data_IF_305163033847
#
_entry.id   IF_305163033847
#
_cell.length_a   1.000
_cell.length_b   1.000
_cell.length_c   1.000
_cell.angle_alpha   90.00
_cell.angle_beta   90.00
_cell.angle_gamma   90.00
#
_symmetry.space_group_name_H-M   'P 1'
#
loop_
_entity.id
_entity.type
_entity.pdbx_description
1 polymer ?
#
# COMPACT_ATOMS: atom_id res chain seq x y z
N UNK A 1 12.59 20.50 39.02
CA UNK A 1 11.68 20.79 38.52
C UNK A 1 11.28 20.95 37.31
N UNK A 2 12.20 20.38 36.13
CA UNK A 2 12.72 21.01 35.12
C UNK A 2 11.77 19.58 33.51
N UNK A 3 12.10 18.09 34.70
CA UNK A 3 12.00 17.08 33.51
C UNK A 3 10.23 16.97 32.92
N UNK A 4 9.33 17.81 33.58
CA UNK A 4 7.72 17.95 33.60
C UNK A 4 7.21 18.13 32.63
N UNK A 5 7.89 19.36 31.92
CA UNK A 5 7.72 20.51 31.25
C UNK A 5 7.58 19.87 30.11
N UNK A 6 9.16 19.29 29.75
CA UNK A 6 9.34 19.09 27.92
C UNK A 6 8.55 17.41 27.94
N UNK A 7 8.16 16.39 29.00
CA UNK A 7 7.77 15.37 28.83
C UNK A 7 5.85 15.42 28.37
N UNK A 8 5.25 17.30 28.93
CA UNK A 8 4.35 17.36 28.44
C UNK A 8 4.45 18.00 26.76
N UNK A 9 5.64 18.60 26.43
CA UNK A 9 5.57 19.23 25.57
C UNK A 9 5.97 17.96 24.42
N UNK A 10 6.35 16.96 24.41
CA UNK A 10 6.89 16.09 23.60
C UNK A 10 5.43 15.28 23.66
N UNK A 11 4.60 14.91 24.50
CA UNK A 11 3.59 13.97 24.72
C UNK A 11 2.87 15.33 23.90
N UNK A 12 2.27 16.26 23.54
CA UNK A 12 1.41 17.27 22.94
C UNK A 12 1.93 16.95 21.99
N UNK A 13 2.95 17.43 21.41
CA UNK A 13 3.26 17.06 19.97
C UNK A 13 3.19 15.71 19.55
N UNK A 14 3.09 14.61 20.15
CA UNK A 14 3.27 13.56 19.69
C UNK A 14 1.30 13.23 19.44
N UNK A 15 0.69 14.14 20.25
CA UNK A 15 -0.76 13.69 19.64
C UNK A 15 -0.94 14.22 18.58
N UNK A 16 -0.47 15.69 18.56
CA UNK A 16 -0.86 16.37 17.23
C UNK A 16 -0.16 15.86 16.09
N UNK A 17 0.81 15.02 16.18
CA UNK A 17 1.42 14.38 14.99
C UNK A 17 0.22 13.02 14.65
N UNK A 18 0.23 12.41 15.87
CA UNK A 18 -0.85 11.35 15.67
C UNK A 18 -2.41 11.85 15.42
N UNK A 19 -2.87 12.64 15.52
CA UNK A 19 -4.10 13.23 14.90
C UNK A 19 -3.89 13.64 13.52
N UNK A 20 -2.94 14.33 13.33
CA UNK A 20 -2.91 14.78 11.73
C UNK A 20 -2.96 13.29 10.85
N UNK A 21 -1.98 12.32 11.91
CA UNK A 21 -2.10 11.45 10.99
C UNK A 21 -3.50 10.78 10.84
N UNK A 22 -3.93 10.46 11.43
CA UNK A 22 -5.88 9.86 11.97
C UNK A 22 -6.35 10.22 11.12
N UNK A 23 -6.53 11.72 10.78
CA UNK A 23 -7.10 12.60 9.73
C UNK A 23 -6.88 12.11 8.27
N UNK A 24 -5.69 12.48 8.31
CA UNK A 24 -4.87 11.86 7.15
C UNK A 24 -5.50 10.57 6.24
N UNK A 25 -5.27 9.64 7.13
CA UNK A 25 -5.68 8.37 6.74
C UNK A 25 -7.61 8.48 6.63
N UNK A 26 -8.17 8.90 7.29
CA UNK A 26 -9.87 8.81 7.09
C UNK A 26 -10.03 9.70 5.99
N UNK A 27 -9.17 10.82 5.58
CA UNK A 27 -9.63 11.78 4.58
C UNK A 27 -9.37 11.02 2.76
N UNK A 28 -7.93 9.93 3.02
CA UNK A 28 -7.17 8.76 1.99
C UNK A 28 -8.31 7.95 2.30
N UNK A 29 -9.08 7.49 3.33
CA UNK A 29 -10.54 6.58 2.99
C UNK A 29 -11.51 7.14 2.37
N UNK A 30 -12.13 8.26 2.55
CA UNK A 30 -13.45 8.57 1.97
C UNK A 30 -12.94 9.56 0.80
N UNK A 31 -11.75 9.64 0.02
CA UNK A 31 -11.75 9.80 -1.66
C UNK A 31 -12.28 9.14 -2.58
N UNK A 32 -13.40 9.96 -2.90
CA UNK A 32 -14.53 9.36 -4.19
C UNK A 32 -14.26 9.66 -5.25
N UNK A 33 -13.90 9.23 -6.57
CA UNK A 33 -13.51 9.21 -7.83
C UNK A 33 -15.06 10.40 -8.20
N UNK A 34 -14.53 11.55 -8.47
CA UNK A 34 -15.61 12.07 -9.80
C UNK A 34 -15.92 11.69 -10.96
N UNK A 35 -17.17 10.72 -10.72
CA UNK A 35 -17.25 10.24 -12.47
C UNK A 35 -18.12 11.11 -12.97
N UNK A 36 -18.57 12.80 -12.29
CA UNK A 36 -18.47 13.51 -14.20
C UNK A 36 -17.64 14.13 -14.57
N UNK A 37 -16.39 14.24 -14.74
CA UNK A 37 -15.34 15.01 -14.99
C UNK A 37 -14.26 13.86 -15.59
N UNK A 38 -14.18 12.61 -15.42
CA UNK A 38 -13.44 11.64 -15.77
C UNK A 38 -13.88 10.20 -16.81
N UNK A 39 -13.33 10.72 -18.22
CA UNK A 39 -13.67 9.38 -19.39
C UNK A 39 -12.58 7.82 -18.83
N UNK A 40 -12.89 7.59 -17.28
CA UNK A 40 -12.59 6.44 -17.00
C UNK A 40 -13.34 4.96 -17.32
N UNK A 41 -13.29 4.40 -18.45
CA UNK A 41 -13.38 3.70 -18.95
C UNK A 41 -13.43 2.08 -17.49
N UNK A 42 -13.65 2.62 -16.54
CA UNK A 42 -13.88 1.96 -14.75
C UNK A 42 -15.14 1.19 -14.82
N UNK A 43 -15.44 0.14 -14.53
CA UNK A 43 -16.99 -0.32 -14.30
C UNK A 43 -16.97 0.38 -12.69
N UNK A 44 -18.53 0.32 -12.68
CA UNK A 44 -19.35 0.71 -12.02
C UNK A 44 -18.97 -0.21 -10.48
N UNK A 45 -19.09 -1.32 -10.60
CA UNK A 45 -18.70 -2.46 -9.56
C UNK A 45 -17.70 -3.82 -10.36
N UNK A 46 -16.74 -4.37 -9.60
CA UNK A 46 -16.51 -5.54 -9.75
C UNK A 46 -16.55 -6.38 -8.91
N UNK A 47 -17.28 -7.81 -8.80
CA UNK A 47 -17.21 -8.86 -7.89
C UNK A 47 -18.58 -7.85 -6.83
N UNK A 48 -17.87 -8.47 -5.64
CA UNK A 48 -18.81 -7.40 -4.66
C UNK A 48 -18.10 -5.73 -3.74
N UNK A 49 -17.33 -5.06 -5.24
CA UNK A 49 -16.57 -4.24 -4.44
C UNK A 49 -17.19 -2.97 -5.69
N UNK A 50 -17.12 -1.74 -5.19
CA UNK A 50 -17.69 -0.79 -5.47
C UNK A 50 -16.96 0.59 -5.46
N UNK A 51 -17.33 1.95 -5.66
CA UNK A 51 -16.58 2.91 -5.96
C UNK A 51 -14.95 2.84 -6.15
N UNK A 52 -14.37 2.02 -6.85
CA UNK A 52 -13.38 2.38 -7.39
C UNK A 52 -12.95 3.42 -7.82
N UNK A 53 -11.57 3.69 -7.17
CA UNK A 53 -10.72 5.01 -7.29
C UNK A 53 -9.23 5.05 -7.64
N UNK A 54 -8.83 4.90 -8.63
CA UNK A 54 -7.51 4.48 -9.10
C UNK A 54 -6.53 5.01 -8.15
N UNK A 55 -5.43 4.53 -7.44
CA UNK A 55 -4.48 4.76 -6.50
C UNK A 55 -2.56 5.05 -7.31
N UNK A 56 -3.00 4.82 -8.56
CA UNK A 56 -1.73 4.98 -9.32
C UNK A 56 -1.91 6.07 -10.45
N UNK A 57 -0.83 6.23 -10.99
CA UNK A 57 -1.61 7.44 -11.74
C UNK A 57 -2.03 6.77 -13.66
N UNK A 58 -2.85 7.09 -14.18
CA UNK A 58 -3.46 6.58 -15.19
C UNK A 58 -2.81 5.24 -16.00
N UNK A 59 -2.51 4.00 -16.20
CA UNK A 59 -2.04 3.41 -17.23
C UNK A 59 -2.19 3.68 -18.37
N UNK A 60 -1.41 4.99 -18.72
CA UNK A 60 -1.18 5.26 -20.28
C UNK A 60 -0.48 4.44 -20.90
N UNK A 61 -0.54 3.53 -21.77
CA UNK A 61 -0.44 3.04 -22.65
C UNK A 61 1.10 2.43 -22.91
N UNK A 62 1.46 1.74 -21.61
CA UNK A 62 3.27 1.19 -21.36
C UNK A 62 3.30 -0.03 -20.76
N UNK A 63 2.79 -0.94 -20.81
CA UNK A 63 2.67 -2.40 -20.98
C UNK A 63 2.54 -2.99 -19.60
N UNK A 64 1.57 -2.05 -18.35
CA UNK A 64 1.61 -2.34 -17.24
C UNK A 64 1.27 -3.43 -16.85
N UNK A 65 2.19 -4.39 -16.49
CA UNK A 65 1.14 -5.94 -16.17
C UNK A 65 -0.07 -5.74 -15.08
N UNK A 66 0.23 -4.94 -13.85
CA UNK A 66 -0.86 -4.46 -12.51
C UNK A 66 -1.09 -3.08 -12.77
N UNK A 67 -2.51 -2.86 -12.32
CA UNK A 67 -3.25 -1.39 -11.34
C UNK A 67 -3.34 -1.80 -10.31
N UNK A 68 -3.83 -0.54 -9.89
CA UNK A 68 -4.10 -0.57 -8.57
C UNK A 68 -5.26 0.52 -8.57
N UNK A 69 -6.72 -0.09 -7.78
CA UNK A 69 -7.44 0.78 -7.01
C UNK A 69 -7.81 0.76 -5.65
N UNK A 70 -8.27 1.50 -4.97
CA UNK A 70 -9.14 1.26 -3.58
C UNK A 70 -10.63 1.16 -4.28
N UNK A 71 -11.54 0.45 -3.53
CA UNK A 71 -12.84 -0.16 -3.22
C UNK A 71 -13.41 -0.29 -2.21
N UNK A 72 -14.93 0.01 -2.12
CA UNK A 72 -15.44 0.14 -0.43
C UNK A 72 -16.08 -1.37 -1.15
N UNK A 73 -16.08 -2.54 -0.32
CA UNK A 73 -16.57 -3.63 -0.43
C UNK A 73 -18.14 -3.45 0.06
N UNK A 74 -19.18 -3.89 -0.53
CA UNK A 74 -21.09 -3.48 -0.44
C UNK A 74 -21.07 -4.85 0.69
N UNK A 75 -20.48 -5.72 0.76
CA UNK A 75 -20.90 -6.90 2.71
C UNK A 75 -20.96 -6.17 3.81
N UNK A 76 -19.12 -5.15 3.95
CA UNK A 76 -18.64 -5.02 5.29
C UNK A 76 -18.82 -2.77 5.12
N UNK A 77 -18.63 -2.54 4.10
CA UNK A 77 -18.72 -1.26 3.92
C UNK A 77 -16.95 -0.78 4.10
N UNK A 78 -16.23 -1.78 4.18
CA UNK A 78 -14.41 -1.27 4.15
C UNK A 78 -14.40 -1.16 3.25
N UNK A 79 -13.05 -0.08 3.15
CA UNK A 79 -12.00 0.25 1.76
C UNK A 79 -11.01 -1.00 1.65
N UNK A 80 -10.93 -1.85 0.52
CA UNK A 80 -9.87 -2.45 0.19
C UNK A 80 -8.98 -1.76 -0.98
N UNK A 81 -7.67 -2.44 -1.48
CA UNK A 81 -6.85 -2.19 -2.29
C UNK A 81 -7.04 -3.77 -3.31
N UNK A 82 -7.32 -3.07 -4.76
CA UNK A 82 -7.94 -3.90 -5.58
C UNK A 82 -6.83 -4.27 -6.53
N UNK A 83 -5.57 -4.92 -6.19
CA UNK A 83 -4.70 -5.33 -7.80
C UNK A 83 -5.12 -5.82 -8.61
N UNK A 84 -5.58 -5.32 -9.63
CA UNK A 84 -5.51 -6.00 -10.84
C UNK A 84 -4.55 -6.49 -11.85
N UNK A 85 -4.28 -7.47 -12.36
CA UNK A 85 -3.20 -8.07 -13.65
C UNK A 85 -4.15 -8.59 -14.67
N UNK A 86 -3.74 -7.95 -15.95
CA UNK A 86 -4.51 -7.45 -17.19
C UNK A 86 -3.88 -9.51 -17.52
N UNK A 87 -4.93 -9.78 -18.09
CA UNK A 87 -4.98 -11.14 -19.15
C UNK A 87 -4.15 -11.96 -18.25
N UNK A 88 -3.63 -12.32 -17.32
CA UNK A 88 -3.19 -13.60 -16.23
C UNK A 88 -4.02 -14.75 -16.14
N UNK A 89 -3.59 -15.44 -16.63
CA UNK A 89 -4.69 -16.82 -16.45
C UNK A 89 -3.73 -17.72 -15.44
N UNK A 90 -2.81 -17.22 -14.37
CA UNK A 90 -1.70 -17.95 -13.34
C UNK A 90 -2.49 -17.53 -12.34
N UNK A 91 -2.92 -19.19 -11.76
CA UNK A 91 -3.00 -19.85 -10.69
C UNK A 91 -3.62 -18.85 -9.19
N UNK A 92 -4.90 -18.74 -9.29
CA UNK A 92 -5.59 -18.33 -7.95
C UNK A 92 -5.24 -19.74 -6.94
N UNK A 93 -4.93 -21.03 -6.99
CA UNK A 93 -4.86 -21.77 -6.19
C UNK A 93 -3.39 -21.59 -5.25
N UNK A 94 -2.73 -21.03 -5.09
CA UNK A 94 -1.92 -20.33 -4.09
C UNK A 94 -2.59 -19.57 -2.99
N UNK A 95 -3.67 -18.78 -3.43
CA UNK A 95 -4.36 -17.60 -2.86
C UNK A 95 -4.91 -18.01 -1.72
N UNK A 96 -5.38 -19.44 -1.50
CA UNK A 96 -5.97 -19.79 -0.35
C UNK A 96 -5.00 -20.09 1.18
N UNK A 97 -3.90 -20.45 0.51
CA UNK A 97 -2.69 -20.26 1.91
C UNK A 97 -1.71 -19.40 1.97
N UNK A 98 -2.12 -18.21 0.84
CA UNK A 98 -1.90 -16.94 1.58
C UNK A 98 -2.34 -16.13 2.10
N UNK A 99 -3.73 -16.33 2.03
CA UNK A 99 -5.02 -15.84 2.95
C UNK A 99 -4.82 -16.43 4.46
N UNK A 100 -4.39 -17.52 4.87
CA UNK A 100 -4.15 -17.85 5.78
C UNK A 100 -2.65 -17.40 6.91
N UNK A 101 -2.08 -16.54 6.13
CA UNK A 101 -0.78 -15.58 6.51
C UNK A 101 -1.33 -14.36 7.58
N UNK A 102 -1.00 -14.37 8.93
CA UNK A 102 -2.03 -12.86 9.27
C UNK A 102 -0.67 -12.56 9.84
N UNK A 103 -0.35 -11.32 9.77
CA UNK A 103 0.79 -10.88 10.67
C UNK A 103 1.03 -9.28 10.69
N UNK A 104 1.23 -8.33 11.60
CA UNK A 104 1.24 -7.02 11.47
C UNK A 104 1.92 -6.34 10.52
N UNK A 105 3.05 -6.44 9.96
CA UNK A 105 3.92 -6.21 9.04
C UNK A 105 3.30 -6.80 7.53
N UNK A 106 2.62 -7.61 7.23
CA UNK A 106 2.22 -8.22 5.93
C UNK A 106 0.55 -7.71 5.72
N UNK A 107 0.38 -6.68 4.72
CA UNK A 107 -0.44 -6.32 4.16
C UNK A 107 -1.73 -7.57 3.53
N UNK A 108 -2.30 -7.91 4.81
CA UNK A 108 -3.85 -9.19 4.90
C UNK A 108 -4.34 -9.14 3.38
N UNK A 109 -3.75 -10.78 2.78
CA UNK A 109 -4.44 -10.77 1.74
C UNK A 109 -6.19 -11.38 2.04
N UNK A 110 -7.16 -10.99 1.14
CA UNK A 110 -8.38 -10.82 1.31
C UNK A 110 -9.29 -12.24 0.53
N UNK A 111 -8.49 -12.21 -0.84
CA UNK A 111 -9.48 -12.96 -1.89
C UNK A 111 -8.48 -12.46 -3.40
N UNK A 112 -8.71 -13.10 -3.85
CA UNK A 112 -8.65 -13.20 -5.65
C UNK A 112 -9.71 -13.77 -6.65
N UNK A 113 -10.17 -13.11 -7.42
CA UNK A 113 -10.75 -13.20 -8.12
C UNK A 113 -10.54 -13.12 -9.80
N UNK A 114 -11.10 -13.85 -10.64
CA UNK A 114 -11.35 -13.46 -12.17
C UNK A 114 -12.31 -12.66 -12.74
N UNK A 115 -11.85 -11.78 -13.23
CA UNK A 115 -13.62 -10.47 -13.75
C UNK A 115 -13.43 -10.45 -15.35
N UNK A 116 -14.77 -10.35 -15.88
CA UNK A 116 -14.63 -9.23 -17.42
C UNK A 116 -14.96 -7.68 -17.04
N UNK A 117 -15.38 -7.59 -15.81
CA UNK A 117 -16.17 -6.05 -15.90
C UNK A 117 -15.41 -4.89 -16.12
N UNK A 118 -14.05 -5.10 -16.39
CA UNK A 118 -12.83 -4.36 -16.92
C UNK A 118 -13.15 -4.27 -18.82
N UNK A 119 -13.98 -5.07 -19.44
CA UNK A 119 -13.57 -5.01 -20.79
C UNK A 119 -12.43 -6.40 -21.42
N UNK A 120 -11.78 -6.34 -20.20
CA UNK A 120 -10.92 -8.31 -20.28
C UNK A 120 -11.06 -9.06 -19.84
N UNK A 121 -10.41 -10.20 -19.73
CA UNK A 121 -9.78 -11.26 -18.77
C UNK A 121 -9.04 -11.20 -17.62
N UNK A 122 -9.15 -10.13 -16.47
CA UNK A 122 -8.42 -9.98 -15.40
C UNK A 122 -8.66 -10.56 -14.03
N UNK A 123 -7.27 -10.78 -13.55
CA UNK A 123 -7.09 -11.64 -11.93
C UNK A 123 -7.06 -10.14 -11.41
N UNK A 124 -7.98 -10.45 -10.38
CA UNK A 124 -8.27 -8.58 -8.57
C UNK A 124 -7.86 -9.99 -7.79
N UNK A 125 -6.81 -9.58 -7.01
CA UNK A 125 -6.16 -9.53 -5.96
C UNK A 125 -6.86 -8.93 -4.49
N UNK A 126 -7.24 -8.78 -3.74
CA UNK A 126 -7.84 -8.06 -2.89
C UNK A 126 -7.01 -7.72 -1.41
N UNK A 127 -6.78 -6.72 -0.72
CA UNK A 127 -5.90 -6.44 -0.08
C UNK A 127 -6.46 -5.90 0.71
N UNK A 128 -6.20 -5.58 2.63
CA UNK A 128 -6.44 -4.82 2.93
C UNK A 128 -5.87 -3.28 2.72
N UNK A 129 -6.83 -1.93 3.04
CA UNK A 129 -6.83 -0.70 2.59
C UNK A 129 -5.92 -0.58 3.54
N UNK A 130 -4.98 0.32 3.36
CA UNK A 130 -4.24 1.04 4.68
C UNK A 130 -3.69 2.73 3.66
N UNK A 131 -4.99 3.79 4.20
CA UNK A 131 -4.98 4.90 3.34
C UNK A 131 -3.83 5.85 4.15
N UNK A 132 -3.11 6.60 3.16
CA UNK A 132 -1.83 7.20 3.28
C UNK A 132 -0.65 6.80 3.29
N UNK A 133 -0.79 5.34 3.27
CA UNK A 133 0.31 4.36 2.91
C UNK A 133 1.69 4.68 1.69
N UNK A 134 2.74 4.87 1.64
CA UNK A 134 3.49 4.97 0.08
C UNK A 134 4.33 4.31 0.73
N UNK A 135 5.25 3.93 -0.96
CA UNK A 135 5.84 2.30 -1.15
C UNK A 135 7.59 3.08 -0.25
N UNK A 136 8.06 2.31 0.36
CA UNK A 136 9.71 2.32 0.73
C UNK A 136 10.34 3.52 -0.51
N UNK A 137 10.41 2.51 -1.88
CA UNK A 137 10.64 3.08 -2.76
C UNK A 137 10.69 5.26 -2.99
N UNK A 138 9.18 4.86 -2.95
CA UNK A 138 8.72 6.31 -3.31
C UNK A 138 9.35 7.32 -1.82
N UNK A 139 9.23 6.79 -0.69
CA UNK A 139 9.87 8.45 0.69
C UNK A 139 11.40 7.76 0.70
N UNK A 140 12.00 6.98 -0.05
CA UNK A 140 13.53 7.18 0.27
C UNK A 140 14.34 6.99 -1.14
N UNK A 141 13.75 6.64 -2.33
CA UNK A 141 14.36 7.22 -3.85
C UNK A 141 14.20 7.59 -4.64
N UNK A 142 12.86 8.60 -4.55
CA UNK A 142 12.39 9.05 -5.30
C UNK A 142 13.48 10.57 -5.30
N UNK A 143 14.43 10.72 -6.94
CA UNK A 143 14.40 11.48 -7.21
C UNK A 143 14.30 13.10 -6.69
N UNK A 144 15.45 13.74 -5.60
CA UNK A 144 14.96 15.11 -5.39
C UNK A 144 14.99 16.37 -6.44
N UNK A 145 15.36 15.80 -8.02
CA UNK A 145 15.78 16.85 -9.07
C UNK A 145 14.19 16.98 -9.55
N UNK A 146 12.81 17.04 -8.70
CA UNK A 146 11.98 17.41 -9.55
C UNK A 146 10.90 17.53 -8.66
N UNK A 147 11.50 18.46 -7.57
CA UNK A 147 10.73 19.20 -6.58
C UNK A 147 10.87 19.86 -6.76
N UNK A 148 9.57 21.20 -7.52
CA UNK A 148 9.90 22.65 -7.63
C UNK A 148 10.29 23.77 -7.21
N UNK A 149 10.94 24.63 -8.40
CA UNK A 149 12.21 25.46 -8.76
C UNK A 149 11.55 26.67 -7.55
N UNK A 150 10.15 26.67 -6.91
CA UNK A 150 9.85 27.67 -6.10
C UNK A 150 8.50 27.48 -4.85
N UNK A 151 9.51 27.54 -3.86
CA UNK A 151 9.08 27.16 -2.73
C UNK A 151 10.21 27.16 -1.42
N UNK A 152 9.78 28.29 -0.73
CA UNK A 152 10.93 28.36 0.28
C UNK A 152 10.23 28.03 1.48
N UNK A 153 10.85 26.38 1.58
CA UNK A 153 10.67 25.72 2.51
C UNK A 153 11.47 24.06 2.55
N UNK A 154 13.09 23.95 2.89
CA UNK A 154 12.53 23.50 3.98
C UNK A 154 14.29 21.91 3.42
N UNK A 155 15.26 22.04 3.79
CA UNK A 155 15.95 21.15 3.14
C UNK A 155 16.76 19.88 2.87
N UNK A 156 17.36 20.27 2.26
CA UNK A 156 18.38 19.07 1.64
C UNK A 156 18.17 17.78 1.97
N UNK A 157 17.02 17.31 2.22
CA UNK A 157 17.01 15.76 3.05
C UNK A 157 17.40 14.83 1.64
N UNK A 158 17.73 15.07 0.84
CA UNK A 158 17.80 13.96 -0.59
C UNK A 158 19.01 13.28 -0.44
N UNK A 159 20.19 13.47 0.46
CA UNK A 159 21.06 13.37 0.51
C UNK A 159 21.88 12.45 1.69
N UNK A 160 20.87 12.80 2.92
CA UNK A 160 21.33 12.30 3.69
C UNK A 160 21.01 10.50 4.11
N UNK A 161 21.81 10.13 5.12
CA UNK A 161 21.69 8.79 4.75
C UNK A 161 20.68 8.30 6.15
N UNK A 162 19.98 7.50 5.92
CA UNK A 162 18.83 6.59 6.57
C UNK A 162 19.79 6.61 7.64
N UNK A 163 19.19 7.46 9.15
CA UNK A 163 19.00 6.58 10.33
C UNK A 163 19.18 5.51 10.56
N UNK A 164 20.32 4.57 11.58
CA UNK A 164 20.63 3.55 11.33
C UNK A 164 19.56 2.91 12.15
N UNK A 165 18.55 3.85 13.28
CA UNK A 165 17.95 2.78 14.11
C UNK A 165 16.55 2.43 13.13
N UNK A 166 16.40 3.36 11.86
CA UNK A 166 15.07 3.43 11.01
C UNK A 166 15.59 2.03 10.63
N UNK A 167 16.98 1.59 10.19
CA UNK A 167 16.76 0.91 9.36
C UNK A 167 17.19 -0.83 9.33
N UNK A 168 17.30 -0.74 10.89
CA UNK A 168 17.24 -2.03 11.56
C UNK A 168 15.69 -2.11 12.12
N UNK A 169 15.23 -1.21 12.21
CA UNK A 169 13.43 -1.21 12.64
C UNK A 169 13.43 -1.89 11.39
N UNK A 170 13.45 -1.52 9.89
CA UNK A 170 12.64 -2.19 8.82
C UNK A 170 13.71 -3.40 8.54
N UNK A 171 14.83 -3.71 8.96
CA UNK A 171 15.33 -5.32 9.06
C UNK A 171 14.39 -5.99 9.87
N UNK A 172 14.34 -5.51 11.03
CA UNK A 172 13.46 -6.39 12.00
C UNK A 172 11.98 -6.50 11.42
N UNK A 173 11.74 -5.65 11.41
CA UNK A 173 9.95 -5.92 10.29
C UNK A 173 9.53 -6.68 9.66
N UNK A 174 10.98 -6.55 8.39
CA UNK A 174 11.18 -7.72 7.40
C UNK A 174 11.13 -8.83 8.09
N UNK A 175 12.35 -8.93 8.70
CA UNK A 175 12.71 -9.96 9.17
C UNK A 175 11.50 -11.06 10.31
N UNK A 176 10.74 -10.06 10.63
CA UNK A 176 9.45 -11.01 11.48
C UNK A 176 7.87 -11.36 10.55
N UNK A 177 7.98 -10.77 9.12
CA UNK A 177 7.08 -11.09 7.98
C UNK A 177 7.71 -12.05 7.71
N UNK A 178 8.80 -12.67 6.94
CA UNK A 178 9.54 -13.27 6.88
C UNK A 178 9.88 -14.70 7.42
N UNK A 179 10.03 -14.76 8.75
CA UNK A 179 9.51 -16.01 9.56
C UNK A 179 8.53 -16.63 9.90
N UNK A 180 6.96 -15.99 9.44
CA UNK A 180 6.26 -15.86 9.46
C UNK A 180 5.64 -16.76 8.35
N UNK A 181 6.21 -16.13 7.27
CA UNK A 181 6.00 -16.94 5.62
C UNK A 181 6.73 -18.23 5.65
N UNK A 182 8.12 -18.20 6.18
CA UNK A 182 8.71 -19.28 6.03
C UNK A 182 8.18 -20.62 6.73
N UNK A 183 7.80 -19.89 7.90
CA UNK A 183 6.90 -21.01 9.24
C UNK A 183 6.02 -21.74 8.38
N UNK A 184 5.22 -21.23 7.52
CA UNK A 184 4.27 -21.85 6.91
C UNK A 184 4.19 -22.16 5.41
N UNK A 185 5.66 -22.68 5.41
CA UNK A 185 6.02 -23.23 4.33
C UNK A 185 5.96 -22.67 2.78
N UNK A 186 6.27 -21.16 2.69
CA UNK A 186 5.95 -20.15 1.75
C UNK A 186 7.27 -19.75 1.71
N UNK A 187 7.22 -18.92 0.99
CA UNK A 187 8.31 -17.94 0.81
C UNK A 187 8.53 -16.60 -0.27
N UNK A 188 8.88 -15.61 0.36
CA UNK A 188 8.95 -14.28 -0.75
C UNK A 188 9.55 -13.98 -1.16
N UNK A 189 9.45 -14.47 -2.72
CA UNK A 189 10.16 -14.66 -3.50
C UNK A 189 10.76 -13.25 -4.17
N UNK A 190 10.35 -12.04 -3.54
CA UNK A 190 10.93 -10.65 -4.24
C UNK A 190 10.71 -9.40 -2.73
N UNK A 191 11.59 -9.40 -2.87
CA UNK A 191 11.86 -8.12 -1.80
C UNK A 191 12.19 -6.99 -2.72
N UNK A 192 11.25 -5.97 -2.76
CA UNK A 192 11.39 -4.94 -3.69
C UNK A 192 10.59 -3.14 -2.71
N UNK A 193 11.61 -2.44 -2.65
CA UNK A 193 11.06 -1.45 -2.38
C UNK A 193 9.83 -1.21 -2.94
N UNK A 194 9.30 -0.61 -3.69
CA UNK A 194 7.85 -0.30 -4.22
C UNK A 194 6.98 -1.31 -4.06
N UNK A 195 7.40 -2.54 -3.71
CA UNK A 195 6.04 -3.17 -2.91
C UNK A 195 6.20 -3.18 -1.61
N UNK A 196 6.85 -2.84 -1.00
CA UNK A 196 6.82 -2.62 0.45
C UNK A 196 6.61 -1.12 0.77
N UNK A 197 5.06 -1.03 2.06
CA UNK A 197 4.25 0.10 2.14
C UNK A 197 4.99 0.58 3.45
N UNK A 198 5.09 1.72 3.68
CA UNK A 198 5.28 2.11 5.07
C UNK A 198 3.87 3.35 5.20
N UNK A 199 3.64 3.08 6.59
CA UNK A 199 2.49 4.11 7.44
C UNK A 199 2.82 4.98 8.26
N UNK A 200 3.17 6.16 8.57
CA UNK A 200 3.76 7.17 9.37
C UNK A 200 4.91 6.69 9.45
N UNK A 201 5.47 6.24 11.01
CA UNK A 201 6.37 5.69 11.89
C UNK A 201 6.25 3.87 11.38
N UNK A 202 5.07 3.21 11.02
CA UNK A 202 4.87 1.94 10.53
C UNK A 202 5.15 0.76 9.74
N UNK A 203 6.10 0.24 9.70
CA UNK A 203 6.36 -0.46 8.53
C UNK A 203 5.27 -1.60 7.90
N UNK A 204 4.68 -1.82 6.52
CA UNK A 204 4.00 -2.91 6.49
C UNK A 204 4.66 -3.46 4.92
N UNK A 205 5.05 -4.61 5.08
CA UNK A 205 5.52 -5.28 3.28
C UNK A 205 3.91 -5.39 2.49
N UNK A 206 3.97 -5.21 1.42
CA UNK A 206 3.35 -6.08 0.64
C UNK A 206 3.65 -6.99 -0.15
N UNK A 207 3.91 -8.25 0.46
CA UNK A 207 4.75 -9.58 -0.14
C UNK A 207 4.46 -10.12 -1.22
N UNK A 208 3.22 -9.98 -1.74
CA UNK A 208 2.42 -10.66 -2.24
C UNK A 208 2.13 -10.39 -3.73
N UNK A 209 2.46 -9.57 -4.54
CA UNK A 209 2.36 -8.89 -6.28
C UNK A 209 2.84 -10.11 -6.80
N UNK A 210 3.70 -10.90 -6.39
CA UNK A 210 4.72 -11.80 -7.28
C UNK A 210 4.94 -13.13 -7.32
N UNK A 211 4.69 -12.98 -5.75
CA UNK A 211 5.27 -14.65 -4.95
C UNK A 211 4.23 -15.64 -5.47
N UNK A 212 2.74 -15.00 -5.42
CA UNK A 212 1.53 -16.23 -6.03
C UNK A 212 1.78 -16.59 -7.78
N UNK A 213 2.26 -15.80 -8.36
CA UNK A 213 2.46 -16.26 -9.69
C UNK A 213 3.97 -16.94 -10.23
N UNK A 214 4.45 -17.27 -9.49
CA UNK A 214 5.77 -18.00 -10.49
C UNK A 214 5.18 -19.69 -9.07
N UNK A 215 5.37 -20.65 -9.81
CA UNK A 215 5.52 -22.02 -9.42
C UNK A 215 5.24 -23.10 -10.62
#
# INVERSE_FOLDING_TARGET
MYCTKNAHSLACSFIYELHGELLYRQLAAAVEVDRTHIDLDLPTEVDSYADLVPLEPKPGYFGLISTVYKAVSIKDGLCYCLRRFHANKRCIFAVETWKKIKHANIVQLREAFMTRAFGDNSLVIVYDYHGGAETLKYRHFSDAGCRSPNGISGIDHANEPLPEALLWSYVVDLSSALRTIHSSGLAARTIDPSKILVLGKSFKAILISYCIFFR
#
